data_IF_090344586747
#
_entry.id   IF_090344586747
#
_cell.length_a   1.000
_cell.length_b   1.000
_cell.length_c   1.000
_cell.angle_alpha   90.00
_cell.angle_beta   90.00
_cell.angle_gamma   90.00
#
_symmetry.space_group_name_H-M   'P 1'
#
loop_
_entity.id
_entity.type
_entity.pdbx_description
1 polymer ?
#
# COMPACT_ATOMS: atom_id res chain seq x y z
N UNK A 1 -15.61 -15.14 -16.66
CA UNK A 1 -16.56 -13.96 -18.01
C UNK A 1 -15.37 -13.24 -18.24
N UNK A 2 -14.91 -13.19 -19.90
CA UNK A 2 -14.07 -12.37 -20.36
C UNK A 2 -14.89 -10.74 -20.02
N UNK A 3 -14.67 -9.66 -19.27
CA UNK A 3 -15.39 -8.69 -19.78
C UNK A 3 -14.08 -7.76 -20.75
N UNK A 4 -15.00 -6.56 -21.49
CA UNK A 4 -14.99 -5.75 -22.43
C UNK A 4 -13.67 -4.66 -21.66
N UNK A 5 -12.91 -4.10 -22.28
CA UNK A 5 -11.79 -3.23 -22.00
C UNK A 5 -12.53 -1.86 -21.09
N UNK A 6 -13.87 -1.34 -21.68
CA UNK A 6 -15.00 -0.99 -20.81
C UNK A 6 -15.53 -1.82 -20.25
N UNK A 7 -15.56 -2.21 -18.88
CA UNK A 7 -16.53 -3.10 -18.27
C UNK A 7 -17.31 -2.66 -17.14
N UNK A 8 -17.06 -1.11 -17.13
CA UNK A 8 -17.66 -0.44 -16.05
C UNK A 8 -17.19 -0.05 -14.26
N UNK A 9 -16.72 -1.52 -14.24
CA UNK A 9 -15.72 -1.54 -12.60
C UNK A 9 -14.60 -0.33 -13.12
N UNK A 10 -14.36 -0.06 -11.82
CA UNK A 10 -13.20 0.96 -11.63
C UNK A 10 -12.96 0.75 -9.85
N UNK A 11 -11.29 1.03 -9.46
CA UNK A 11 -11.13 0.94 -8.90
C UNK A 11 -10.70 2.52 -8.10
N UNK A 12 -12.03 2.77 -7.22
CA UNK A 12 -12.08 4.34 -6.37
C UNK A 12 -10.27 4.76 -6.38
N UNK A 13 -10.69 6.39 -6.42
CA UNK A 13 -9.53 6.78 -5.44
C UNK A 13 -9.27 6.15 -3.85
N UNK A 14 -8.35 6.33 -3.17
CA UNK A 14 -8.02 6.18 -1.80
C UNK A 14 -8.40 7.23 -1.31
N UNK A 15 -8.83 7.84 -1.41
CA UNK A 15 -9.27 9.21 -0.73
C UNK A 15 -10.81 9.52 -0.56
N UNK A 16 -11.48 8.37 -1.41
CA UNK A 16 -12.72 7.89 -1.86
C UNK A 16 -13.61 7.56 -0.06
N UNK A 17 -14.61 7.71 0.13
CA UNK A 17 -15.20 7.29 1.59
C UNK A 17 -14.93 5.88 1.77
N UNK A 18 -14.88 4.96 2.64
CA UNK A 18 -14.36 4.00 3.21
C UNK A 18 -15.86 3.46 4.18
N UNK A 19 -15.79 2.01 3.78
CA UNK A 19 -16.87 1.18 4.62
C UNK A 19 -16.01 0.54 5.53
N UNK A 20 -14.86 0.00 5.40
CA UNK A 20 -13.65 -0.72 6.17
C UNK A 20 -12.47 -0.61 5.90
N UNK A 21 -11.35 -0.59 6.57
CA UNK A 21 -10.36 -0.50 5.75
C UNK A 21 -10.03 -2.22 6.99
N UNK A 22 -9.27 -3.12 5.95
CA UNK A 22 -8.43 -4.52 6.15
C UNK A 22 -7.08 -4.19 6.62
N UNK A 23 -7.07 -5.36 7.75
CA UNK A 23 -5.31 -5.43 8.11
C UNK A 23 -5.34 -6.79 8.14
N UNK A 24 -4.19 -7.32 8.34
CA UNK A 24 -3.63 -8.76 8.71
C UNK A 24 -2.32 -8.66 10.21
N UNK A 25 -3.10 -9.64 11.01
CA UNK A 25 -2.35 -9.43 12.36
C UNK A 25 -0.41 -10.19 12.37
N UNK A 26 0.03 -9.42 12.61
CA UNK A 26 0.96 -10.28 12.63
C UNK A 26 1.48 -11.55 13.90
N UNK A 27 2.03 -12.56 13.04
CA UNK A 27 2.19 -14.30 14.27
C UNK A 27 3.27 -14.78 13.65
N UNK A 28 4.03 -14.05 12.45
CA UNK A 28 5.43 -15.40 12.27
C UNK A 28 6.24 -14.71 12.94
N UNK A 29 6.67 -15.66 14.62
CA UNK A 29 7.34 -15.31 15.01
C UNK A 29 9.11 -15.67 14.71
N UNK A 30 9.22 -16.31 13.74
CA UNK A 30 10.61 -16.83 13.07
C UNK A 30 10.74 -15.91 11.70
N UNK A 31 9.92 -15.38 11.46
CA UNK A 31 9.68 -14.53 10.18
C UNK A 31 10.46 -12.65 11.24
N UNK A 32 9.65 -12.60 12.29
CA UNK A 32 9.83 -11.17 12.46
C UNK A 32 11.12 -11.59 13.57
N UNK A 33 11.62 -12.51 14.55
CA UNK A 33 12.74 -12.37 15.19
C UNK A 33 13.82 -12.90 14.29
N UNK A 34 13.73 -13.66 13.70
CA UNK A 34 14.91 -14.54 12.82
C UNK A 34 15.37 -13.96 11.77
N UNK A 35 14.06 -13.19 11.27
CA UNK A 35 14.21 -12.89 9.62
C UNK A 35 14.57 -11.09 9.46
N UNK A 36 14.14 -10.40 10.54
CA UNK A 36 13.99 -9.04 10.61
C UNK A 36 14.71 -8.56 11.82
N UNK A 37 15.20 -9.61 12.62
CA UNK A 37 15.68 -9.14 14.00
C UNK A 37 14.54 -8.15 15.16
N UNK A 38 13.73 -8.53 15.18
CA UNK A 38 12.47 -7.35 15.91
C UNK A 38 11.70 -8.34 16.63
N UNK A 39 11.63 -7.75 17.56
CA UNK A 39 10.72 -9.20 18.59
C UNK A 39 9.15 -9.19 17.96
N UNK A 40 8.64 -10.01 17.91
CA UNK A 40 7.14 -9.85 17.19
C UNK A 40 6.10 -9.06 18.24
N UNK A 41 6.56 -9.12 19.71
CA UNK A 41 5.70 -8.50 20.74
C UNK A 41 5.70 -7.34 20.47
N UNK A 42 6.47 -6.47 19.75
CA UNK A 42 6.70 -5.13 19.84
C UNK A 42 6.00 -4.81 18.66
N UNK A 43 6.17 -5.98 17.19
CA UNK A 43 5.75 -5.25 16.26
C UNK A 43 4.00 -5.48 16.05
N UNK A 44 3.44 -6.19 16.93
CA UNK A 44 2.28 -6.54 17.16
C UNK A 44 1.38 -5.41 18.29
N UNK A 45 2.45 -4.41 19.19
CA UNK A 45 2.21 -3.57 19.46
C UNK A 45 1.91 -2.03 18.54
N UNK A 46 2.82 -2.19 17.48
CA UNK A 46 2.56 -1.51 16.36
C UNK A 46 1.91 -1.45 15.82
N UNK A 47 1.54 -2.58 15.46
CA UNK A 47 -0.08 -2.72 14.39
C UNK A 47 -1.45 -2.59 14.99
N UNK A 48 -0.69 -3.14 16.31
CA UNK A 48 -2.33 -2.51 17.60
C UNK A 48 -2.86 -0.84 17.12
N UNK A 49 -1.59 -0.04 17.81
CA UNK A 49 -1.71 1.24 17.50
C UNK A 49 -2.04 1.94 16.00
N UNK A 50 -1.41 1.20 15.13
CA UNK A 50 -2.50 1.36 13.79
C UNK A 50 -3.20 1.40 13.75
N UNK A 51 -4.24 -0.07 13.84
CA UNK A 51 -5.15 -0.73 13.88
C UNK A 51 -6.36 0.74 14.97
N UNK A 52 -5.70 0.94 15.98
CA UNK A 52 -6.29 1.71 17.19
C UNK A 52 -6.60 3.53 16.72
N UNK A 53 -5.39 3.44 16.09
CA UNK A 53 -5.73 4.99 15.46
C UNK A 53 -6.93 5.43 13.91
N UNK A 54 -7.01 4.09 13.25
CA UNK A 54 -7.87 4.21 12.16
C UNK A 54 -9.54 3.95 12.95
N UNK A 55 -9.53 2.76 13.79
CA UNK A 55 -10.75 2.89 14.41
C UNK A 55 -11.58 3.66 14.78
N UNK A 56 -10.86 5.12 15.11
CA UNK A 56 -11.40 5.83 15.44
C UNK A 56 -11.81 7.10 14.17
N UNK A 57 -12.08 6.74 13.57
CA UNK A 57 -12.65 7.28 11.95
C UNK A 57 -13.10 6.08 11.02
N UNK A 58 -13.06 5.00 11.18
CA UNK A 58 -13.54 3.89 10.10
C UNK A 58 -13.52 2.57 10.87
N UNK A 59 -14.28 1.82 10.32
CA UNK A 59 -13.87 0.46 11.18
C UNK A 59 -13.05 -0.34 10.35
N UNK A 60 -12.52 -0.88 11.55
CA UNK A 60 -11.25 -2.00 11.62
C UNK A 60 -11.58 -3.56 11.35
N UNK A 61 -11.47 -4.48 10.55
CA UNK A 61 -11.35 -5.69 10.30
C UNK A 61 -10.02 -6.01 9.94
N UNK A 62 -9.81 -6.76 11.25
CA UNK A 62 -8.47 -7.58 11.36
C UNK A 62 -8.79 -9.05 10.81
N UNK A 63 -7.40 -9.62 9.91
CA UNK A 63 -7.83 -11.00 9.55
C UNK A 63 -6.52 -11.53 10.57
N UNK A 64 -6.66 -12.70 10.99
CA UNK A 64 -6.05 -12.97 12.20
C UNK A 64 -5.55 -14.34 11.76
N UNK A 65 -4.23 -14.82 11.97
CA UNK A 65 -3.91 -16.97 12.08
C UNK A 65 -4.79 -17.31 13.08
N UNK A 66 -4.91 -18.27 13.02
CA UNK A 66 -6.10 -18.89 14.12
C UNK A 66 -5.26 -19.03 15.41
N UNK A 67 -3.60 -19.44 15.54
CA UNK A 67 -2.72 -19.45 16.45
C UNK A 67 -2.51 -17.62 16.76
N UNK A 68 -2.87 -16.87 16.64
CA UNK A 68 -2.77 -15.52 16.93
C UNK A 68 -3.87 -14.60 17.46
N UNK A 69 -4.97 -15.55 17.49
CA UNK A 69 -6.70 -14.88 18.21
C UNK A 69 -6.37 -14.42 19.44
N UNK A 70 -5.72 -14.96 20.09
CA UNK A 70 -5.18 -14.42 21.83
C UNK A 70 -4.33 -13.44 21.84
N UNK A 71 -3.25 -13.03 21.08
CA UNK A 71 -2.71 -11.79 21.29
C UNK A 71 -2.97 -10.90 20.44
N UNK A 72 -3.77 -10.92 19.10
CA UNK A 72 -4.92 -10.22 18.87
C UNK A 72 -6.26 -9.88 19.35
N UNK A 73 -6.44 -10.66 20.41
CA UNK A 73 -7.90 -10.08 21.27
C UNK A 73 -7.39 -9.51 22.28
N UNK A 74 -5.82 -9.97 22.94
CA UNK A 74 -5.52 -8.64 23.72
C UNK A 74 -5.22 -7.68 23.66
N UNK A 75 -4.27 -6.80 22.48
CA UNK A 75 -4.12 -5.82 22.05
C UNK A 75 -5.12 -5.15 21.03
N UNK A 76 -5.79 -5.75 19.88
CA UNK A 76 -6.57 -5.09 19.62
C UNK A 76 -8.02 -5.49 21.03
N UNK A 77 -8.51 -3.95 21.11
CA UNK A 77 -9.35 -3.71 21.46
C UNK A 77 -11.21 -4.29 21.09
N UNK A 78 -12.19 -4.27 21.68
CA UNK A 78 -13.52 -4.59 21.12
C UNK A 78 -13.90 -3.86 19.81
N UNK A 79 -13.21 -2.82 19.45
CA UNK A 79 -13.64 -2.11 18.12
C UNK A 79 -12.96 -2.37 17.11
N UNK A 80 -12.17 -3.51 16.96
CA UNK A 80 -11.42 -4.49 15.72
C UNK A 80 -12.36 -5.56 15.43
N UNK A 81 -12.79 -5.83 14.55
CA UNK A 81 -13.17 -6.97 14.16
C UNK A 81 -12.53 -7.88 13.57
N UNK A 82 -12.27 -9.26 14.29
CA UNK A 82 -11.43 -9.99 14.52
C UNK A 82 -11.78 -11.16 13.08
N UNK A 83 -11.15 -11.42 12.02
CA UNK A 83 -11.89 -12.32 11.55
C UNK A 83 -10.59 -13.60 11.13
N UNK A 84 -11.15 -14.47 11.34
CA UNK A 84 -9.73 -15.86 11.54
C UNK A 84 -9.43 -16.61 10.67
N UNK A 85 -8.46 -16.24 9.53
CA UNK A 85 -8.67 -16.99 8.74
C UNK A 85 -6.75 -16.97 8.44
N UNK A 86 -5.75 -18.24 8.10
CA UNK A 86 -5.08 -18.55 8.34
C UNK A 86 -4.00 -17.65 7.27
N UNK A 87 -2.76 -17.48 7.36
CA UNK A 87 -1.83 -16.52 6.04
C UNK A 87 -0.40 -16.58 7.09
N UNK A 88 0.73 -16.06 5.61
CA UNK A 88 1.73 -16.65 5.99
C UNK A 88 2.23 -15.62 6.72
N UNK A 89 1.92 -14.24 6.29
CA UNK A 89 2.94 -12.74 6.53
C UNK A 89 1.70 -11.88 6.84
N UNK A 90 2.19 -10.49 7.23
CA UNK A 90 0.89 -9.54 7.57
C UNK A 90 0.75 -8.32 6.83
N UNK A 91 1.08 -8.53 5.86
CA UNK A 91 1.21 -7.10 4.37
C UNK A 91 -0.35 -7.16 3.52
N UNK A 92 -1.19 -6.72 4.20
CA UNK A 92 -2.50 -6.89 3.98
C UNK A 92 -2.73 -5.99 3.04
N UNK A 93 -1.79 -5.16 2.00
CA UNK A 93 -1.86 -4.05 1.01
C UNK A 93 -1.67 -5.39 -0.48
N UNK A 94 -0.70 -6.04 0.05
CA UNK A 94 -0.08 -6.54 -1.37
C UNK A 94 -0.55 -8.27 -0.93
N UNK A 95 -1.18 -8.42 0.01
CA UNK A 95 -1.98 -10.23 -0.26
C UNK A 95 -3.34 -9.96 -0.26
N UNK A 96 -4.15 -8.54 -0.43
CA UNK A 96 -5.68 -8.46 -0.02
C UNK A 96 -5.95 -8.22 -0.95
N UNK A 97 -7.43 -8.13 -1.52
CA UNK A 97 -7.95 -7.52 -2.54
C UNK A 97 -7.86 -5.95 -3.19
N UNK A 98 -7.69 -6.02 -4.59
CA UNK A 98 -7.89 -4.39 -4.79
C UNK A 98 -9.55 -4.36 -5.00
N UNK A 99 -10.36 -3.42 -4.50
CA UNK A 99 -11.61 -3.70 -4.27
C UNK A 99 -12.07 -2.96 -5.74
N UNK A 100 -13.56 -3.08 -6.35
CA UNK A 100 -13.57 -2.08 -7.55
C UNK A 100 -15.12 -2.39 -6.92
N UNK A 101 -15.73 -1.00 -7.89
CA UNK A 101 -17.04 -0.35 -8.15
C UNK A 101 -17.78 -0.48 -9.29
N UNK A 102 -19.15 -0.60 -9.41
CA UNK A 102 -19.75 -0.62 -10.55
C UNK A 102 -21.09 -0.08 -10.56
N UNK A 103 -21.16 0.85 -11.13
CA UNK A 103 -22.93 1.91 -10.91
C UNK A 103 -24.02 0.52 -10.91
N UNK A 104 -24.01 -0.33 -11.30
CA UNK A 104 -24.92 -1.59 -11.42
C UNK A 104 -25.12 -2.63 -10.41
N UNK A 105 -23.42 -2.90 -10.48
CA UNK A 105 -23.26 -4.39 -10.15
C UNK A 105 -22.46 -4.05 -8.17
N UNK A 106 -22.31 -2.67 -8.13
CA UNK A 106 -21.98 -2.89 -6.67
C UNK A 106 -20.65 -2.78 -6.44
N UNK A 107 -20.28 -3.43 -5.16
CA UNK A 107 -18.92 -3.94 -4.85
C UNK A 107 -18.59 -5.25 -5.60
N UNK A 108 -16.92 -5.35 -6.14
CA UNK A 108 -16.55 -6.60 -6.16
C UNK A 108 -14.84 -6.48 -5.80
N UNK A 109 -14.04 -7.51 -5.93
CA UNK A 109 -12.72 -7.03 -5.53
C UNK A 109 -11.79 -7.95 -7.15
N UNK A 110 -10.27 -7.34 -7.32
CA UNK A 110 -9.99 -7.80 -8.23
C UNK A 110 -8.32 -8.52 -6.87
N UNK A 111 -8.11 -10.38 -7.17
CA UNK A 111 -7.69 -10.65 -6.80
C UNK A 111 -6.27 -10.92 -7.76
N UNK A 112 -5.26 -10.24 -7.30
CA UNK A 112 -3.79 -10.42 -7.83
C UNK A 112 -3.42 -11.71 -7.98
N UNK A 113 -2.37 -12.32 -8.81
CA UNK A 113 -1.45 -13.76 -8.28
C UNK A 113 -0.25 -13.11 -7.34
N UNK A 114 -0.76 -13.63 -6.29
CA UNK A 114 0.98 -13.12 -5.49
C UNK A 114 1.57 -13.78 -5.29
N UNK A 115 3.12 -13.87 -4.77
CA UNK A 115 3.88 -14.17 -4.86
C UNK A 115 5.24 -14.16 -3.68
N UNK A 116 5.00 -13.14 -2.78
CA UNK A 116 5.64 -12.48 -1.80
C UNK A 116 6.91 -11.64 -2.69
N UNK A 117 6.34 -10.91 -3.33
CA UNK A 117 7.32 -9.81 -3.76
C UNK A 117 8.56 -10.61 -4.43
N UNK A 118 8.54 -11.70 -5.42
CA UNK A 118 9.26 -12.37 -6.12
C UNK A 118 9.77 -13.73 -5.57
N UNK A 119 9.17 -14.26 -4.99
CA UNK A 119 9.54 -15.39 -4.17
C UNK A 119 10.61 -14.90 -2.63
N UNK A 120 10.54 -13.76 -2.44
CA UNK A 120 11.43 -13.68 -1.37
C UNK A 120 11.07 -13.93 0.25
N UNK A 121 9.69 -14.48 0.34
CA UNK A 121 8.69 -15.12 1.50
C UNK A 121 7.90 -15.98 1.55
N UNK A 122 7.80 -17.08 2.53
CA UNK A 122 6.71 -17.76 2.45
C UNK A 122 5.19 -17.35 2.17
N UNK A 123 4.62 -18.18 0.94
CA UNK A 123 3.31 -17.18 0.53
C UNK A 123 2.14 -18.15 -0.18
N UNK A 124 2.65 -19.51 0.79
CA UNK A 124 1.40 -20.45 0.44
C UNK A 124 -0.09 -20.11 0.25
N UNK A 125 0.04 -19.75 1.54
CA UNK A 125 -1.82 -18.91 2.02
C UNK A 125 -1.92 -17.47 1.56
N UNK A 126 -0.99 -16.90 1.70
CA UNK A 126 -0.99 -15.10 1.12
C UNK A 126 -1.29 -15.15 -0.14
N UNK A 127 -0.76 -16.34 -1.25
CA UNK A 127 -1.03 -15.98 -2.73
C UNK A 127 -2.82 -16.31 -2.96
N UNK A 128 -3.76 -16.55 -1.72
CA UNK A 128 -5.26 -16.85 -2.09
C UNK A 128 -5.80 -16.04 -0.81
N UNK A 129 -5.06 -15.02 -0.21
CA UNK A 129 -5.81 -14.26 0.73
C UNK A 129 -6.84 -13.77 0.37
N UNK A 130 -6.59 -12.26 -0.72
CA UNK A 130 -7.23 -11.63 -1.21
C UNK A 130 -8.74 -12.53 -1.61
N UNK A 131 -8.54 -13.50 -3.04
CA UNK A 131 -9.61 -14.05 -2.95
C UNK A 131 -10.73 -14.64 -1.45
N UNK A 132 -9.89 -15.32 -0.64
CA UNK A 132 -10.93 -15.68 0.92
C UNK A 132 -11.25 -14.43 1.49
N UNK A 133 -11.02 -13.36 1.61
CA UNK A 133 -11.53 -12.53 2.03
C UNK A 133 -12.64 -12.21 0.92
N UNK A 134 -12.85 -11.91 -0.15
CA UNK A 134 -13.94 -11.72 -0.99
C UNK A 134 -14.84 -12.99 -1.11
N UNK A 135 -14.59 -14.10 -1.16
CA UNK A 135 -15.46 -15.13 -0.67
C UNK A 135 -16.03 -15.59 0.81
N UNK A 136 -15.66 -14.57 1.76
CA UNK A 136 -15.94 -14.17 2.92
C UNK A 136 -17.08 -13.35 3.31
N UNK A 137 -17.08 -12.44 2.37
CA UNK A 137 -17.72 -11.25 2.03
C UNK A 137 -18.63 -11.38 1.27
N UNK A 138 -19.01 -12.67 0.67
CA UNK A 138 -19.86 -13.01 -0.41
C UNK A 138 -19.74 -12.04 -1.29
N UNK A 139 -18.62 -11.54 -1.93
CA UNK A 139 -18.77 -10.63 -3.07
C UNK A 139 -17.85 -11.16 -4.06
N UNK A 140 -18.51 -11.04 -5.47
CA UNK A 140 -17.77 -11.57 -6.77
C UNK A 140 -16.49 -11.10 -6.53
N UNK A 141 -15.53 -11.89 -7.09
CA UNK A 141 -13.88 -11.92 -7.42
C UNK A 141 -13.64 -12.18 -8.64
N UNK A 142 -12.77 -10.57 -9.54
CA UNK A 142 -11.90 -11.00 -10.65
C UNK A 142 -10.74 -11.59 -10.63
N UNK A 143 -10.46 -12.64 -11.20
CA UNK A 143 -8.67 -13.37 -10.88
C UNK A 143 -7.84 -12.68 -12.05
N UNK A 144 -6.23 -12.89 -12.14
CA UNK A 144 -5.24 -12.31 -13.26
C UNK A 144 -4.38 -13.20 -13.07
N UNK A 145 -4.24 -13.74 -14.27
CA UNK A 145 -2.47 -14.41 -13.90
C UNK A 145 -1.24 -13.07 -13.52
N UNK A 146 -1.71 -12.16 -13.93
CA UNK A 146 -0.76 -11.00 -13.69
C UNK A 146 -0.40 -10.86 -12.34
N UNK A 147 1.21 -11.26 -11.65
CA UNK A 147 1.48 -10.66 -10.41
C UNK A 147 1.26 -9.21 -9.86
N UNK A 148 0.56 -8.68 -8.99
CA UNK A 148 0.65 -7.73 -8.34
C UNK A 148 0.92 -7.72 -7.39
N UNK A 149 0.58 -6.37 -6.21
CA UNK A 149 0.60 -5.95 -5.45
C UNK A 149 0.01 -4.64 -5.45
N UNK A 150 -0.98 -4.82 -4.36
CA UNK A 150 -1.36 -3.23 -3.98
C UNK A 150 -0.53 -2.18 -3.67
N UNK A 151 0.66 -2.44 -3.10
CA UNK A 151 1.49 -1.28 -3.00
C UNK A 151 2.34 -0.93 -4.25
N UNK A 152 1.91 -1.70 -5.64
CA UNK A 152 3.19 -1.51 -6.54
C UNK A 152 1.98 -0.66 -7.55
N UNK A 153 0.85 -0.10 -6.72
CA UNK A 153 -0.13 0.92 -7.97
C UNK A 153 -1.00 1.73 -7.24
N UNK A 154 -0.82 3.03 -7.52
CA UNK A 154 -1.92 4.08 -7.34
C UNK A 154 -3.02 4.89 -8.23
N UNK A 155 -3.60 4.60 -7.92
CA UNK A 155 -5.18 5.58 -8.93
C UNK A 155 -5.77 6.83 -8.51
N UNK A 156 -6.27 7.68 -9.36
CA UNK A 156 -6.48 8.72 -8.83
C UNK A 156 -8.08 8.52 -8.99
N UNK A 157 -9.03 7.99 -9.01
CA UNK A 157 -10.35 7.75 -9.21
C UNK A 157 -11.02 7.94 -10.71
N UNK A 158 -9.99 9.14 -11.53
CA UNK A 158 -10.45 9.51 -12.67
C UNK A 158 -9.71 8.95 -14.06
N UNK A 159 -9.20 8.13 -14.09
CA UNK A 159 -8.89 6.54 -15.12
C UNK A 159 -7.43 7.31 -15.15
N UNK A 160 -6.31 7.44 -13.78
CA UNK A 160 -4.75 7.70 -14.32
C UNK A 160 -4.66 6.64 -12.77
N UNK A 161 -3.59 5.65 -13.34
CA UNK A 161 -2.78 4.99 -12.88
C UNK A 161 -1.54 4.83 -12.74
N UNK A 162 -0.66 5.18 -11.44
CA UNK A 162 0.79 4.97 -11.78
C UNK A 162 1.42 3.70 -10.56
N UNK A 163 2.48 3.54 -11.22
CA UNK A 163 3.31 2.38 -10.78
C UNK A 163 5.26 2.29 -11.75
N UNK A 164 5.13 1.40 -11.14
CA UNK A 164 6.70 1.38 -11.58
C UNK A 164 7.16 0.30 -12.38
N UNK A 165 8.28 0.25 -13.11
CA UNK A 165 8.55 -0.90 -14.53
C UNK A 165 9.68 -1.48 -13.36
N UNK A 166 10.12 -0.95 -12.51
CA UNK A 166 11.46 -1.94 -11.92
C UNK A 166 10.20 -2.94 -10.80
N UNK A 167 9.19 -3.16 -10.24
CA UNK A 167 8.31 -4.18 -9.83
C UNK A 167 7.57 -4.98 -10.76
N UNK A 168 6.67 -3.76 -11.58
CA UNK A 168 5.40 -4.98 -12.61
C UNK A 168 6.22 -5.40 -13.76
N UNK A 169 7.31 -5.13 -14.21
CA UNK A 169 8.11 -5.57 -15.18
C UNK A 169 9.46 -6.75 -15.40
N UNK A 170 9.10 -6.63 -13.49
CA UNK A 170 10.42 -7.47 -13.03
C UNK A 170 10.38 -8.70 -13.42
N UNK A 171 11.12 -9.44 -14.06
CA UNK A 171 11.13 -10.91 -14.35
C UNK A 171 10.47 -12.05 -13.09
N UNK A 172 10.97 -11.85 -11.77
CA UNK A 172 11.10 -12.20 -10.57
C UNK A 172 9.11 -12.04 -10.52
N UNK A 173 8.31 -10.96 -11.23
CA UNK A 173 7.05 -11.21 -10.91
C UNK A 173 6.33 -11.82 -12.36
N UNK A 174 6.35 -11.13 -13.48
CA UNK A 174 6.15 -11.04 -14.80
C UNK A 174 6.83 -11.58 -15.86
N UNK A 175 7.50 -12.84 -16.09
CA UNK A 175 8.05 -12.79 -17.11
C UNK A 175 8.14 -12.75 -18.69
N UNK A 176 8.36 -11.50 -19.61
CA UNK A 176 8.18 -11.23 -20.59
C UNK A 176 6.26 -10.90 -20.52
N UNK A 177 6.06 -10.12 -20.00
CA UNK A 177 4.72 -9.45 -19.85
C UNK A 177 5.01 -7.99 -20.36
N UNK A 178 4.57 -7.65 -20.93
CA UNK A 178 4.83 -6.49 -21.80
C UNK A 178 3.59 -5.29 -21.06
N UNK A 179 4.06 -3.73 -21.08
CA UNK A 179 3.36 -2.89 -20.58
C UNK A 179 1.97 -2.75 -21.10
N UNK A 180 1.55 -2.96 -22.28
CA UNK A 180 0.41 -3.10 -23.19
C UNK A 180 -0.80 -4.12 -22.73
N UNK A 181 -0.20 -5.83 -22.02
CA UNK A 181 -0.99 -6.49 -21.14
C UNK A 181 -1.25 -5.92 -19.95
N UNK A 182 -0.50 -5.10 -19.07
CA UNK A 182 -1.00 -4.42 -17.84
C UNK A 182 -1.76 -3.47 -18.12
N UNK A 183 -1.57 -2.37 -18.94
CA UNK A 183 -2.71 -1.52 -19.50
C UNK A 183 -3.96 -2.33 -19.90
N UNK A 184 -3.91 -3.43 -20.76
CA UNK A 184 -5.10 -3.77 -20.98
C UNK A 184 -6.24 -4.41 -19.84
N UNK A 185 -4.89 -5.05 -19.10
CA UNK A 185 -5.63 -5.16 -17.63
C UNK A 185 -6.41 -4.08 -16.33
N UNK A 186 -5.64 -3.08 -16.33
CA UNK A 186 -6.02 -1.67 -15.77
C UNK A 186 -7.41 -1.43 -16.44
N UNK A 187 -7.06 -1.29 -17.72
CA UNK A 187 -8.30 -0.43 -18.25
C UNK A 187 -9.69 -1.40 -18.05
N UNK A 188 -9.78 -2.63 -18.20
CA UNK A 188 -10.82 -3.75 -17.81
C UNK A 188 -10.95 -3.73 -16.39
N UNK A 189 -10.11 -4.21 -15.55
CA UNK A 189 -10.91 -4.21 -14.20
C UNK A 189 -10.69 -3.15 -13.43
N UNK A 190 -9.78 -2.15 -13.14
CA UNK A 190 -9.50 -0.73 -12.58
C UNK A 190 -9.91 0.54 -13.43
N UNK A 191 -10.85 0.37 -14.35
CA UNK A 191 -11.11 1.36 -15.06
C UNK A 191 -10.38 2.84 -15.78
N UNK A 192 -9.13 1.77 -15.74
CA UNK A 192 -7.45 3.23 -16.54
C UNK A 192 -7.67 3.45 -17.63
N UNK A 193 -7.55 4.78 -18.27
CA UNK A 193 -7.47 5.00 -19.46
C UNK A 193 -5.56 5.08 -19.92
N UNK A 194 -4.98 5.54 -18.31
CA UNK A 194 -3.68 6.22 -18.73
C UNK A 194 -2.93 5.53 -17.75
N UNK A 195 -1.49 4.99 -18.12
CA UNK A 195 -0.78 4.26 -16.62
C UNK A 195 0.49 5.42 -17.02
N UNK A 196 0.93 6.15 -15.86
CA UNK A 196 1.84 6.32 -15.64
C UNK A 196 2.99 5.47 -15.24
N UNK A 197 4.14 4.87 -15.78
CA UNK A 197 5.26 4.02 -15.59
C UNK A 197 6.30 4.59 -15.12
N UNK A 198 7.08 4.59 -13.69
CA UNK A 198 8.25 5.64 -12.98
C UNK A 198 9.22 4.24 -13.25
N UNK A 199 10.60 4.61 -13.14
CA UNK A 199 11.32 3.70 -13.34
C UNK A 199 11.63 2.76 -12.20
N UNK A 200 11.04 3.40 -11.26
CA UNK A 200 11.00 2.85 -9.29
C UNK A 200 12.55 2.44 -9.16
N UNK A 201 12.83 1.51 -8.61
CA UNK A 201 14.31 1.67 -8.46
C UNK A 201 14.80 -0.07 -8.93
N UNK A 202 15.40 0.20 -10.70
CA UNK A 202 15.56 -0.37 -11.28
C UNK A 202 17.10 -1.42 -10.93
N UNK A 203 17.98 -0.64 -10.08
CA UNK A 203 19.16 -1.39 -9.73
C UNK A 203 18.71 -1.78 -8.58
N UNK A 204 17.84 -1.82 -7.15
CA UNK A 204 17.98 -2.26 -6.40
C UNK A 204 18.68 -1.56 -5.38
N UNK A 205 19.03 -0.59 -5.23
CA UNK A 205 19.71 0.18 -4.63
C UNK A 205 19.06 0.67 -3.27
N UNK A 206 17.66 0.87 -3.45
CA UNK A 206 17.25 1.55 -2.39
C UNK A 206 16.90 0.57 -0.94
N UNK A 207 17.44 -0.92 -1.11
CA UNK A 207 17.22 -1.85 -0.14
C UNK A 207 15.89 -2.47 0.39
N UNK A 208 15.04 -1.72 -0.93
CA UNK A 208 13.47 -1.87 -0.81
C UNK A 208 13.12 -3.17 -1.27
N UNK A 209 12.74 -4.19 -0.16
CA UNK A 209 12.41 -5.75 -0.47
C UNK A 209 11.12 -5.68 -1.31
N UNK A 210 10.69 -4.93 -1.90
CA UNK A 210 9.33 -5.03 -3.14
C UNK A 210 9.73 -4.45 -4.21
N UNK A 211 10.94 -3.86 -4.52
CA UNK A 211 11.27 -4.20 -5.80
C UNK A 211 11.26 -2.32 -6.05
N UNK A 212 10.74 -1.47 -5.24
CA UNK A 212 10.34 -0.35 -5.59
C UNK A 212 9.04 0.22 -5.72
N UNK A 213 8.18 -0.50 -4.65
CA UNK A 213 6.75 0.28 -4.91
C UNK A 213 6.80 1.31 -5.36
N UNK A 214 5.13 1.55 -5.42
CA UNK A 214 5.36 2.76 -5.59
C UNK A 214 4.53 3.69 -4.36
N UNK A 215 4.11 3.31 -4.03
CA UNK A 215 3.85 3.52 -2.24
C UNK A 215 4.68 3.99 -1.36
N UNK A 216 6.53 3.93 -1.39
CA UNK A 216 7.49 4.57 -1.08
C UNK A 216 7.63 5.21 -2.22
N UNK A 217 7.39 6.18 -3.05
CA UNK A 217 7.65 6.98 -4.29
C UNK A 217 6.86 8.03 -4.31
N UNK A 218 5.42 7.87 -4.18
CA UNK A 218 4.83 9.19 -4.34
C UNK A 218 3.31 8.44 -4.32
N UNK A 219 1.91 8.99 -3.51
CA UNK A 219 1.00 9.45 -3.04
C UNK A 219 0.17 10.30 -3.45
N UNK A 220 -1.35 10.21 -4.21
CA UNK A 220 -2.27 10.74 -4.72
C UNK A 220 -3.22 11.46 -3.27
N UNK A 221 -2.42 12.69 -3.07
CA UNK A 221 -3.71 13.33 -2.02
C UNK A 221 -4.92 14.20 -2.43
N UNK A 222 -5.31 14.17 -3.91
CA UNK A 222 -6.46 14.81 -5.02
C UNK A 222 -5.60 14.69 -6.29
N UNK A 223 -6.78 14.38 -7.33
CA UNK A 223 -6.70 14.77 -8.54
C UNK A 223 -5.81 15.80 -8.58
N UNK A 224 -4.61 15.71 -9.77
CA UNK A 224 -3.76 16.24 -10.02
C UNK A 224 -2.60 16.92 -8.77
N UNK A 225 -2.85 16.32 -8.01
CA UNK A 225 -1.88 16.48 -6.60
C UNK A 225 -1.13 15.25 -6.10
N UNK A 226 0.22 15.19 -6.01
CA UNK A 226 1.38 14.31 -5.42
C UNK A 226 1.53 14.97 -4.63
N UNK A 227 1.95 13.64 -3.42
CA UNK A 227 3.08 13.49 -2.73
C UNK A 227 3.74 12.64 -2.93
N UNK A 228 5.47 13.40 -3.06
CA UNK A 228 6.21 12.52 -3.88
C UNK A 228 7.67 12.35 -2.25
N UNK A 229 8.19 11.32 -2.44
CA UNK A 229 9.15 11.06 -1.49
C UNK A 229 10.25 11.93 -2.24
N UNK A 230 11.13 12.76 -1.12
CA UNK A 230 11.94 13.71 -1.24
C UNK A 230 13.56 13.32 0.02
N UNK A 231 14.77 13.72 -0.63
CA UNK A 231 15.56 13.37 0.39
C UNK A 231 16.59 15.00 0.21
N UNK A 232 16.82 15.23 1.38
CA UNK A 232 18.49 16.20 1.55
C UNK A 232 19.74 15.79 1.34
N UNK A 233 19.86 14.67 0.92
CA UNK A 233 20.70 13.94 0.56
C UNK A 233 20.92 14.33 -1.09
N UNK A 234 22.25 14.55 -1.77
CA UNK A 234 21.96 15.20 -3.47
C UNK A 234 23.19 14.17 -3.98
N UNK A 235 23.56 13.63 -3.38
CA UNK A 235 25.10 12.78 -3.88
C UNK A 235 25.02 10.98 -3.92
N UNK A 236 23.90 10.30 -3.24
CA UNK A 236 23.73 9.36 -2.83
C UNK A 236 23.19 9.17 -4.10
N UNK A 237 23.21 7.39 -4.29
CA UNK A 237 22.69 6.75 -5.28
C UNK A 237 20.83 6.22 -5.01
N UNK A 238 20.35 6.58 -3.52
CA UNK A 238 19.06 7.17 -3.18
C UNK A 238 18.33 8.67 -4.38
N UNK A 239 19.11 9.27 -3.98
CA UNK A 239 19.16 10.87 -4.38
C UNK A 239 18.99 10.72 -5.79
N UNK A 240 19.53 9.79 -6.66
CA UNK A 240 19.32 9.81 -7.83
C UNK A 240 18.08 8.64 -8.39
N UNK A 241 17.96 8.27 -7.40
CA UNK A 241 16.69 7.66 -7.72
C UNK A 241 15.18 8.17 -7.59
N UNK A 242 15.12 8.84 -6.19
CA UNK A 242 14.34 10.09 -6.06
C UNK A 242 14.39 10.92 -7.11
N UNK A 243 15.54 10.86 -7.79
CA UNK A 243 15.67 12.16 -9.03
C UNK A 243 14.56 12.32 -10.15
N UNK A 244 14.71 10.64 -10.48
CA UNK A 244 14.65 10.12 -11.88
C UNK A 244 13.24 9.53 -11.61
N UNK A 245 12.80 9.25 -10.81
CA UNK A 245 10.85 9.12 -10.15
C UNK A 245 10.53 10.33 -10.38
N UNK A 246 10.82 11.36 -9.73
CA UNK A 246 10.38 12.99 -10.07
C UNK A 246 10.28 13.32 -10.84
N UNK A 247 10.99 13.20 -11.94
CA UNK A 247 11.57 13.89 -13.53
C UNK A 247 10.41 12.81 -14.33
N UNK A 248 10.07 11.55 -13.80
CA UNK A 248 8.81 11.04 -14.83
C UNK A 248 7.41 11.46 -14.12
N UNK A 249 7.24 11.89 -13.62
CA UNK A 249 6.29 12.21 -12.68
C UNK A 249 5.80 13.95 -13.49
N UNK A 250 6.64 14.79 -13.00
CA UNK A 250 6.97 16.26 -14.24
C UNK A 250 6.70 16.33 -15.20
N UNK A 251 7.61 15.65 -15.90
CA UNK A 251 6.93 15.04 -17.57
C UNK A 251 5.90 14.40 -17.54
N UNK A 252 5.17 14.16 -16.92
CA UNK A 252 4.02 13.39 -17.25
C UNK A 252 2.81 14.21 -17.20
N UNK A 253 1.35 13.88 -17.64
CA UNK A 253 0.08 14.07 -17.44
C UNK A 253 -0.89 13.23 -16.77
N UNK A 254 -2.36 13.13 -16.39
CA UNK A 254 -3.09 12.65 -15.63
C UNK A 254 -3.86 11.95 -17.02
N UNK A 255 -4.65 11.33 -16.95
CA UNK A 255 -6.07 11.04 -17.83
C UNK A 255 -7.05 12.42 -18.09
N UNK A 256 -6.99 13.33 -17.31
CA UNK A 256 -7.43 14.56 -17.35
C UNK A 256 -6.65 15.14 -18.55
N UNK A 257 -5.26 15.04 -18.82
CA UNK A 257 -4.13 15.61 -19.54
C UNK A 257 -3.46 16.94 -18.36
N UNK A 258 -3.96 17.29 -16.75
CA UNK A 258 -3.18 17.97 -15.57
C UNK A 258 -1.86 17.22 -15.68
N UNK A 259 -1.04 18.77 -15.32
CA UNK A 259 0.10 18.19 -14.88
C UNK A 259 0.20 18.17 -13.72
N UNK A 260 1.22 17.53 -12.68
CA UNK A 260 1.53 17.31 -11.35
C UNK A 260 1.77 18.49 -10.55
N UNK A 261 0.96 19.00 -9.56
CA UNK A 261 1.77 19.61 -8.13
C UNK A 261 1.90 18.38 -7.40
N UNK A 262 3.24 18.54 -7.42
CA UNK A 262 3.91 17.82 -6.73
C UNK A 262 4.54 18.18 -5.10
N UNK A 263 4.26 17.76 -3.83
CA UNK A 263 4.54 17.97 -3.04
C UNK A 263 5.80 17.47 -1.86
N UNK A 264 6.76 17.76 -1.66
CA UNK A 264 7.82 16.81 -0.99
C UNK A 264 7.60 16.31 0.43
N UNK A 265 7.32 15.37 0.72
CA UNK A 265 7.40 14.53 1.86
C UNK A 265 8.75 14.05 1.70
N UNK A 266 10.12 14.80 2.91
CA UNK A 266 11.00 14.51 2.94
C UNK A 266 10.88 13.30 4.18
N UNK A 267 12.36 12.36 3.31
CA UNK A 267 12.58 10.74 4.75
C UNK A 267 12.76 11.39 5.73
N UNK A 268 12.87 10.03 7.21
CA UNK A 268 13.09 9.77 7.97
C UNK A 268 14.34 9.77 8.25
N UNK A 269 15.62 9.75 7.37
CA UNK A 269 16.84 9.03 7.21
C UNK A 269 17.52 8.98 8.99
N UNK A 270 17.45 10.76 9.21
CA UNK A 270 17.81 10.07 10.82
C UNK A 270 16.79 9.21 12.01
N UNK A 271 15.94 8.76 11.73
CA UNK A 271 15.90 6.84 12.28
C UNK A 271 16.04 5.79 11.71
N UNK A 272 17.02 5.94 10.52
CA UNK A 272 17.39 4.63 10.14
C UNK A 272 18.20 3.71 11.27
N UNK A 273 17.50 2.41 11.42
CA UNK A 273 18.35 1.64 12.41
C UNK A 273 19.33 1.37 11.42
N UNK A 274 20.89 1.60 11.54
CA UNK A 274 21.72 1.33 10.71
C UNK A 274 22.41 -0.02 10.72
N UNK A 275 22.01 -0.96 11.97
CA UNK A 275 21.96 -2.31 12.38
C UNK A 275 21.02 -3.49 11.48
N UNK A 276 19.73 -2.52 10.89
CA UNK A 276 19.36 -3.70 10.20
C UNK A 276 19.39 -3.61 8.87
N UNK A 277 18.79 -4.78 8.42
CA UNK A 277 18.78 -4.96 6.78
C UNK A 277 17.94 -4.15 6.37
N UNK A 278 16.64 -3.76 6.47
CA UNK A 278 15.86 -3.30 6.07
C UNK A 278 15.34 -2.10 6.76
N UNK A 279 15.11 -0.95 6.84
CA UNK A 279 14.27 -0.31 7.34
C UNK A 279 13.21 0.85 6.43
N UNK A 280 12.04 0.76 6.61
CA UNK A 280 11.16 1.69 6.18
C UNK A 280 11.04 3.12 6.58
N UNK A 281 12.14 4.24 5.87
CA UNK A 281 11.98 5.61 6.66
C UNK A 281 11.11 6.74 5.96
N UNK A 282 10.03 5.80 4.82
CA UNK A 282 9.27 6.78 4.18
C UNK A 282 8.22 7.08 4.74
N UNK A 283 7.18 8.36 4.58
CA UNK A 283 6.51 9.34 4.94
C UNK A 283 5.58 8.94 4.18
N UNK A 284 5.74 8.52 2.87
CA UNK A 284 4.91 8.27 1.65
C UNK A 284 4.00 7.46 1.91
N UNK A 285 4.11 6.34 3.25
CA UNK A 285 3.55 5.29 3.69
C UNK A 285 2.65 5.38 4.34
N UNK A 286 1.89 6.17 4.00
CA UNK A 286 1.10 6.79 5.18
C UNK A 286 -0.29 6.29 4.76
N UNK A 287 -1.90 6.30 5.12
CA UNK A 287 -2.92 5.71 5.08
C UNK A 287 -3.70 6.80 5.37
N UNK A 288 -4.86 6.51 4.06
CA UNK A 288 -5.99 7.91 3.97
C UNK A 288 -6.78 7.00 4.42
N UNK A 289 -7.81 7.36 5.89
CA UNK A 289 -8.73 6.98 6.09
C UNK A 289 -9.49 7.85 5.93
N UNK A 290 -10.91 7.92 6.33
CA UNK A 290 -12.11 8.88 5.82
C UNK A 290 -12.02 10.30 6.29
N UNK A 291 -11.85 10.55 7.79
CA UNK A 291 -11.33 11.30 8.26
C UNK A 291 -10.39 11.94 8.76
N UNK A 292 -9.07 11.35 8.68
CA UNK A 292 -7.18 11.25 8.58
C UNK A 292 -6.74 11.12 7.79
N UNK A 293 -5.20 11.36 8.17
CA UNK A 293 -4.27 11.07 7.46
C UNK A 293 -3.38 9.81 8.45
N UNK A 294 -3.51 8.83 8.72
CA UNK A 294 -2.67 7.94 9.75
C UNK A 294 -1.44 8.20 9.03
N UNK A 295 0.12 8.25 9.31
CA UNK A 295 0.85 9.19 9.38
C UNK A 295 2.03 7.90 10.03
N UNK A 296 3.01 7.55 9.60
CA UNK A 296 4.07 6.91 10.05
C UNK A 296 4.74 7.95 10.89
N UNK A 297 5.33 7.77 12.13
CA UNK A 297 6.36 8.26 13.16
C UNK A 297 7.31 8.30 13.56
N UNK A 298 8.28 8.41 13.92
CA UNK A 298 9.33 7.54 13.84
C UNK A 298 10.44 8.28 15.06
N UNK A 299 9.65 9.65 16.33
CA UNK A 299 10.12 10.26 16.95
C UNK A 299 11.18 11.50 16.94
N UNK A 300 11.45 11.55 16.11
CA UNK A 300 12.56 12.69 15.35
C UNK A 300 11.54 14.02 14.71
N UNK A 301 12.41 14.81 14.65
CA UNK A 301 11.97 16.33 13.83
C UNK A 301 11.49 16.44 13.07
N UNK A 302 11.87 15.19 12.34
CA UNK A 302 11.02 15.37 10.67
C UNK A 302 9.64 15.36 10.67
N UNK A 303 9.33 14.36 11.62
CA UNK A 303 7.75 13.77 12.21
C UNK A 303 6.88 14.95 11.61
N UNK A 304 7.21 16.00 12.16
CA UNK A 304 6.61 17.72 12.38
C UNK A 304 6.43 18.06 11.23
N UNK A 305 7.78 17.75 10.16
CA UNK A 305 7.36 18.50 9.09
C UNK A 305 6.91 17.84 8.31
N UNK A 306 6.71 16.77 8.02
CA UNK A 306 6.20 15.83 7.21
C UNK A 306 4.34 16.08 7.92
N UNK A 307 4.39 16.12 8.66
CA UNK A 307 2.69 16.55 9.81
C UNK A 307 2.21 17.20 8.93
N UNK A 308 3.16 19.02 8.84
CA UNK A 308 2.64 19.80 8.19
C UNK A 308 2.41 19.68 6.77
N UNK A 309 3.40 18.90 6.07
CA UNK A 309 3.07 18.66 4.35
C UNK A 309 1.81 18.31 4.23
N UNK A 310 1.20 16.70 4.92
CA UNK A 310 0.09 16.30 5.09
C UNK A 310 -0.85 16.73 5.31
N UNK A 311 -0.61 18.02 6.23
CA UNK A 311 -1.78 18.60 6.90
C UNK A 311 -2.29 19.97 5.65
N UNK A 312 -1.46 20.27 5.06
CA UNK A 312 -1.73 21.16 3.75
C UNK A 312 -2.01 20.38 2.03
N UNK A 313 -1.63 18.85 2.01
CA UNK A 313 -1.78 18.69 1.55
C UNK A 313 -3.48 17.79 1.69
N UNK A 314 -3.77 17.75 2.74
CA UNK A 314 -5.29 17.01 2.99
C UNK A 314 -6.04 17.99 4.01
N UNK A 315 -6.33 18.85 3.26
CA UNK A 315 -7.45 20.04 4.43
C UNK A 315 -9.01 19.62 4.83
N UNK A 316 -8.85 19.54 5.76
CA UNK A 316 -10.23 18.78 5.85
C UNK A 316 -9.92 17.26 6.82
N UNK A 317 -8.90 17.07 6.98
CA UNK A 317 -8.37 15.20 7.47
C UNK A 317 -7.41 15.50 8.76
N UNK A 318 -7.51 15.04 9.77
CA UNK A 318 -7.12 14.73 11.36
C UNK A 318 -5.44 14.33 10.19
N UNK A 319 -4.82 14.95 11.07
CA UNK A 319 -3.22 14.15 11.44
C UNK A 319 -3.26 13.04 12.30
N UNK A 320 -2.50 12.19 12.33
CA UNK A 320 -2.68 11.50 13.55
C UNK A 320 -1.00 10.41 13.11
N UNK A 321 -0.20 11.32 13.58
CA UNK A 321 0.99 10.51 13.62
C UNK A 321 0.86 8.87 14.61
N UNK A 322 1.65 7.82 14.06
CA UNK A 322 1.74 6.63 14.82
C UNK A 322 3.01 6.47 14.76
N UNK A 323 3.90 6.10 16.25
CA UNK A 323 5.09 5.56 16.13
C UNK A 323 5.05 3.94 15.40
N UNK A 324 6.10 3.46 14.35
CA UNK A 324 5.76 2.25 14.01
C UNK A 324 6.90 1.75 13.62
N UNK A 325 8.01 1.77 14.54
CA UNK A 325 9.38 1.99 14.49
C UNK A 325 9.39 0.47 14.28
N UNK A 326 8.85 -0.99 14.83
CA UNK A 326 8.83 -1.75 14.79
C UNK A 326 8.59 -2.88 13.70
N UNK A 327 7.76 -2.28 12.93
CA UNK A 327 7.27 -2.50 11.84
C UNK A 327 7.84 -1.83 10.98
N UNK A 328 8.71 -0.84 10.90
CA UNK A 328 10.30 -0.28 9.59
C UNK A 328 10.85 -1.47 9.84
N UNK A 329 11.57 -2.24 10.22
CA UNK A 329 12.25 -3.47 9.98
C UNK A 329 11.67 -4.32 9.41
N UNK A 330 10.50 -4.52 9.04
CA UNK A 330 9.86 -5.51 8.21
C UNK A 330 9.91 -4.99 6.88
N UNK A 331 10.83 -3.65 6.58
CA UNK A 331 10.77 -3.34 5.33
C UNK A 331 9.27 -2.38 4.75
N UNK A 332 8.29 -2.23 5.36
CA UNK A 332 7.16 -1.20 5.10
C UNK A 332 6.39 -0.52 5.96
N UNK A 333 5.62 0.42 5.75
CA UNK A 333 5.28 1.32 6.80
C UNK A 333 3.80 0.55 6.86
N UNK A 334 2.77 2.17 7.42
CA UNK A 334 1.42 2.23 7.55
C UNK A 334 0.73 1.53 6.05
N UNK A 335 0.96 2.18 5.39
CA UNK A 335 0.43 1.71 3.83
C UNK A 335 0.37 0.18 3.73
N UNK A 336 1.32 -0.18 3.71
CA UNK A 336 1.66 -1.91 3.63
C UNK A 336 1.32 -2.45 4.43
N UNK A 337 0.51 -2.20 5.21
CA UNK A 337 -0.31 -2.95 6.50
C UNK A 337 -1.70 -2.64 6.39
N UNK A 338 -2.26 -1.90 5.24
CA UNK A 338 -3.65 -1.53 5.14
C UNK A 338 -4.38 -1.49 4.03
N UNK A 339 -5.59 -2.05 3.88
CA UNK A 339 -6.15 -2.04 2.63
C UNK A 339 -7.28 -1.82 2.72
N UNK A 340 -7.95 -0.64 1.94
CA UNK A 340 -9.10 -0.08 1.80
C UNK A 340 -10.18 -0.64 1.74
N UNK A 341 -11.65 -1.00 1.95
CA UNK A 341 -12.61 -0.94 1.40
C UNK A 341 -13.85 0.25 1.33
N UNK A 342 -13.90 0.11 -0.19
CA UNK A 342 -14.58 1.86 -0.18
C UNK A 342 -15.94 1.72 -0.24
N UNK A 343 -17.00 2.75 0.57
CA UNK A 343 -18.29 2.59 0.64
C UNK A 343 -18.83 2.46 -1.25
N UNK A 344 -19.87 1.61 -1.27
CA UNK A 344 -20.53 1.58 -2.25
C UNK A 344 -21.59 2.47 -2.77
N UNK A 345 -21.17 4.09 -2.84
CA UNK A 345 -21.94 5.02 -3.26
C UNK A 345 -23.28 5.01 -3.76
N UNK A 346 -24.85 5.28 -3.75
CA UNK A 346 -26.06 4.97 -3.75
C UNK A 346 -26.24 5.29 -5.35
#
# INVERSE_FOLDING_TARGET
MHLSLDSGWRMPAEWARHAATWMVWPHNQALWESGWHVRLADVQQDYARVAAAIARFEPVKMVVDPSAVASARALCGANIELIELAVDDSWCRDSGPSFVCHPQHGLAGLSWRFNAWGDKSQHSLDRSLGRRILDQLGLDGFSTSLCNEGGAIHVDGEGTLITTESVLLNPNRNPGVSKAEFEACFARHLGIRKTIWLPGDPQYVTGDMTDGHVDGVCAFARPGVLLVDATHEQDSVYADVVRENRRALELATDAQGRHFELLDLYEASAAVDQDAEVFCASYTNFYIANGAIIMPAYGIAADQEAAAQLAHAFPGRQIVPVRIDHIAHGGGGIHCITQQQPEVQP
#
